data_IF_642391828738
#
_entry.id   IF_642391828738
#
_cell.length_a   1.000
_cell.length_b   1.000
_cell.length_c   1.000
_cell.angle_alpha   90.00
_cell.angle_beta   90.00
_cell.angle_gamma   90.00
#
_symmetry.space_group_name_H-M   'P 1'
#
loop_
_entity.id
_entity.type
_entity.pdbx_description
1 polymer ?
#
# COMPACT_ATOMS: atom_id res chain seq x y z
N UNK A 1 9.05 13.09 -6.39
CA UNK A 1 9.98 12.45 -6.00
C UNK A 1 10.33 11.25 -5.85
N UNK A 2 11.60 10.22 -6.33
CA UNK A 2 11.33 9.25 -6.41
C UNK A 2 10.93 8.05 -4.69
N UNK A 3 11.38 9.32 -3.98
CA UNK A 3 10.88 8.99 -2.38
C UNK A 3 9.75 9.18 -1.59
N UNK A 4 8.90 9.99 -2.51
CA UNK A 4 7.43 10.17 -2.76
C UNK A 4 6.70 9.03 -3.38
N UNK A 5 7.07 8.60 -4.69
CA UNK A 5 6.38 7.40 -4.64
C UNK A 5 6.35 6.03 -4.37
N UNK A 6 7.53 5.72 -3.36
CA UNK A 6 7.77 4.99 -2.79
C UNK A 6 7.07 5.21 -1.48
N UNK A 7 6.96 5.75 -1.14
CA UNK A 7 6.23 6.56 0.24
C UNK A 7 4.74 5.85 0.26
N UNK A 8 4.04 6.35 -1.35
CA UNK A 8 2.81 6.21 -1.76
C UNK A 8 2.36 4.85 -2.12
N UNK A 9 3.63 4.05 -2.77
CA UNK A 9 3.08 2.77 -2.65
C UNK A 9 3.49 2.25 -1.32
N UNK A 10 3.78 2.51 -0.27
CA UNK A 10 4.06 1.75 0.96
C UNK A 10 2.79 2.24 1.62
N UNK A 11 2.45 3.38 1.58
CA UNK A 11 1.10 3.87 2.32
C UNK A 11 0.03 2.84 1.56
N UNK A 12 -0.37 2.32 0.56
CA UNK A 12 -0.75 1.35 -0.94
C UNK A 12 -0.94 0.11 -0.23
N UNK A 13 0.63 -0.19 0.30
CA UNK A 13 0.91 -1.61 0.99
C UNK A 13 -0.18 -2.13 2.59
N UNK A 14 0.00 -0.87 3.45
CA UNK A 14 -0.84 -0.85 4.29
C UNK A 14 -2.31 -1.06 4.41
N UNK A 15 -3.29 -0.39 2.94
CA UNK A 15 -4.21 -0.25 3.01
C UNK A 15 -4.55 -1.30 2.00
N UNK A 16 -3.61 -1.42 0.80
CA UNK A 16 -4.52 -2.63 0.01
C UNK A 16 -4.51 -4.43 0.12
N UNK A 17 -3.08 -4.29 1.48
CA UNK A 17 -3.16 -5.94 1.88
C UNK A 17 -4.02 -6.25 3.43
N UNK A 18 -5.07 -4.87 3.90
CA UNK A 18 -6.49 -5.03 4.38
C UNK A 18 -7.75 -5.12 3.35
N UNK A 19 -7.99 -7.00 3.99
CA UNK A 19 -9.58 -6.86 3.18
C UNK A 19 -10.42 -6.26 3.49
N UNK A 20 -10.66 -5.77 4.44
CA UNK A 20 -11.72 -4.62 4.88
C UNK A 20 -11.19 -3.16 5.41
N UNK A 21 -12.39 -2.45 5.53
CA UNK A 21 -12.40 -1.07 5.66
C UNK A 21 -12.16 -1.27 7.67
N UNK A 22 -11.23 -0.50 7.82
CA UNK A 22 -10.49 -0.56 9.55
C UNK A 22 -10.12 1.17 9.47
N UNK A 23 -10.21 1.40 10.86
CA UNK A 23 -9.29 2.97 11.24
C UNK A 23 -8.14 3.33 10.95
N UNK A 24 -7.00 1.88 11.13
CA UNK A 24 -5.99 1.97 10.71
C UNK A 24 -5.64 2.32 9.03
N UNK A 25 -6.62 1.72 8.20
CA UNK A 25 -6.54 1.78 7.17
C UNK A 25 -7.07 3.26 6.50
N UNK A 26 -8.14 3.64 7.58
CA UNK A 26 -8.37 4.98 6.91
C UNK A 26 -7.64 6.21 7.54
N UNK A 27 -6.58 6.17 8.82
CA UNK A 27 -5.07 6.87 9.33
C UNK A 27 -4.23 6.60 7.90
N UNK A 28 -4.10 5.26 7.30
CA UNK A 28 -2.94 5.49 5.82
C UNK A 28 -3.65 6.25 4.92
N UNK A 29 -4.72 6.55 4.47
CA UNK A 29 -5.45 7.11 3.86
C UNK A 29 -5.29 8.88 4.26
N UNK A 30 -5.69 8.58 5.08
CA UNK A 30 -5.08 10.45 5.43
C UNK A 30 -3.67 10.75 5.64
N UNK A 31 -2.71 9.85 6.01
CA UNK A 31 -1.55 10.36 5.72
C UNK A 31 -1.32 10.58 4.31
N UNK A 32 -1.43 9.54 3.26
CA UNK A 32 -1.33 10.14 2.00
C UNK A 32 -1.37 11.28 1.29
N UNK A 33 -2.25 11.77 2.38
CA UNK A 33 -2.53 13.76 2.07
C UNK A 33 -2.18 14.40 3.04
N UNK A 34 -1.60 14.36 4.13
CA UNK A 34 -0.73 15.13 4.96
C UNK A 34 0.74 14.70 4.63
N UNK A 35 1.31 14.06 4.28
CA UNK A 35 2.39 13.40 3.73
C UNK A 35 2.75 13.70 1.82
N UNK A 36 1.68 14.47 1.39
CA UNK A 36 2.31 15.42 -0.09
C UNK A 36 3.12 13.90 -1.04
N UNK A 37 2.14 12.79 -0.81
CA UNK A 37 3.19 11.82 -1.52
C UNK A 37 2.15 11.79 -3.10
N UNK A 38 2.70 10.96 -3.90
CA UNK A 38 2.13 10.94 -4.81
C UNK A 38 0.70 10.30 -5.08
N UNK A 39 -0.61 10.89 -4.60
CA UNK A 39 -1.75 10.44 -4.17
C UNK A 39 -1.99 9.60 -5.63
N UNK A 40 -1.80 9.74 -6.86
CA UNK A 40 -2.32 8.70 -8.41
C UNK A 40 -1.64 7.03 -7.88
N UNK A 41 0.07 7.59 -7.26
CA UNK A 41 0.95 6.20 -7.30
C UNK A 41 -0.01 5.37 -5.95
N UNK A 42 -0.48 6.07 -4.80
CA UNK A 42 -1.17 5.19 -3.98
C UNK A 42 -2.21 4.77 -4.06
N UNK A 43 -3.36 5.19 -4.63
CA UNK A 43 -4.46 4.58 -5.28
C UNK A 43 -4.05 3.40 -6.08
N UNK A 44 -2.83 3.90 -7.04
CA UNK A 44 -2.43 2.38 -7.74
C UNK A 44 -1.95 1.03 -6.95
N UNK A 45 -1.37 1.46 -6.22
CA UNK A 45 -0.53 0.37 -4.78
C UNK A 45 -1.27 -0.10 -4.42
N UNK A 46 -2.98 0.42 -4.04
CA UNK A 46 -4.05 0.11 -3.42
C UNK A 46 -4.48 -0.92 -4.00
N UNK A 47 -4.88 -0.91 -5.25
CA UNK A 47 -5.06 -1.59 -6.01
C UNK A 47 -4.21 -2.80 -6.10
N UNK A 48 -3.07 -2.57 -6.82
CA UNK A 48 -2.07 -3.84 -6.90
C UNK A 48 -2.08 -4.71 -5.54
N UNK A 49 -1.95 -3.95 -4.59
CA UNK A 49 -1.90 -4.54 -3.23
C UNK A 49 -3.09 -5.38 -2.42
N UNK A 50 -4.32 -4.72 -2.77
CA UNK A 50 -5.57 -5.47 -3.09
C UNK A 50 -5.25 -6.88 -3.62
N UNK A 51 -5.52 -7.28 -4.63
CA UNK A 51 -5.10 -8.33 -5.39
C UNK A 51 -4.24 -9.42 -5.07
N UNK A 52 -2.97 -8.28 -4.75
CA UNK A 52 -2.00 -9.45 -3.79
C UNK A 52 -2.31 -10.01 -2.67
N UNK A 53 -3.07 -8.91 -1.89
CA UNK A 53 -3.68 -9.34 -0.89
C UNK A 53 -4.50 -11.25 -0.39
N UNK A 54 -5.13 -11.27 -1.10
CA UNK A 54 -5.88 -12.41 -1.95
C UNK A 54 -5.20 -13.65 -1.67
N UNK A 55 -4.10 -13.20 -2.43
CA UNK A 55 -2.80 -14.99 -2.34
C UNK A 55 -2.47 -14.75 -0.78
N UNK A 56 -1.84 -13.56 -0.47
CA UNK A 56 -1.16 -13.46 1.02
C UNK A 56 -2.42 -13.44 1.95
N UNK A 57 -3.55 -13.25 1.80
CA UNK A 57 -4.66 -13.72 3.33
C UNK A 57 -4.56 -15.26 3.78
N UNK A 58 -4.07 -16.14 3.25
CA UNK A 58 -3.70 -17.38 4.47
C UNK A 58 -2.62 -17.42 5.06
N UNK A 59 -1.76 -16.49 5.05
CA UNK A 59 -0.28 -16.54 5.68
C UNK A 59 -0.50 -15.41 6.38
N UNK A 60 -1.36 -14.23 5.76
CA UNK A 60 -1.64 -13.26 6.97
C UNK A 60 -2.77 -13.36 8.23
N UNK A 61 -4.12 -15.26 7.69
CA UNK A 61 -4.49 -15.73 9.10
C UNK A 61 -3.94 -16.49 9.63
N UNK A 62 -2.65 -17.17 9.03
CA UNK A 62 -1.69 -17.62 9.71
C UNK A 62 -0.90 -17.23 11.21
N UNK A 63 -0.52 -16.10 10.36
CA UNK A 63 -0.04 -14.73 11.55
C UNK A 63 -0.25 -14.44 12.42
N UNK A 64 -2.03 -13.78 12.16
CA UNK A 64 -2.83 -13.15 13.16
C UNK A 64 -3.29 -14.16 14.09
N UNK A 65 -4.18 -15.57 13.58
CA UNK A 65 -4.15 -16.85 14.11
C UNK A 65 -2.92 -16.98 15.60
N UNK A 66 -1.48 -17.28 15.08
CA UNK A 66 -0.49 -17.33 15.65
C UNK A 66 -0.66 -16.28 16.98
N UNK A 67 -0.44 -14.84 16.93
CA UNK A 67 -0.65 -13.61 17.35
C UNK A 67 -1.62 -13.83 18.40
N UNK A 68 -3.02 -13.78 18.17
CA UNK A 68 -4.34 -13.75 18.80
C UNK A 68 -4.79 -15.49 19.63
N UNK A 69 -4.04 -16.31 19.09
CA UNK A 69 -4.51 -17.48 19.88
C UNK A 69 -3.85 -18.26 20.39
N UNK A 70 -2.38 -18.50 19.58
CA UNK A 70 -1.62 -19.44 20.12
C UNK A 70 -0.54 -19.05 21.29
N UNK A 71 -0.76 -17.88 21.33
CA UNK A 71 0.40 -16.83 22.42
C UNK A 71 -0.10 -16.48 23.60
N UNK A 72 -0.63 -17.49 24.45
CA UNK A 72 -1.28 -17.05 25.78
C UNK A 72 -1.34 -16.19 26.68
N UNK A 73 0.33 -15.50 26.61
CA UNK A 73 0.98 -14.50 27.38
C UNK A 73 0.40 -13.25 26.81
N UNK A 74 -0.30 -13.26 25.84
CA UNK A 74 -0.46 -12.08 25.07
C UNK A 74 -1.99 -11.87 25.34
N UNK A 75 -3.02 -12.30 26.17
CA UNK A 75 -4.17 -12.86 25.83
C UNK A 75 -4.78 -10.93 27.15
N UNK A 76 -3.83 -10.92 28.29
CA UNK A 76 -4.05 -9.52 28.73
C UNK A 76 -4.09 -8.24 27.80
N UNK A 77 -2.92 -8.18 26.98
CA UNK A 77 -2.87 -7.43 26.17
C UNK A 77 -3.95 -6.80 25.10
N UNK A 78 -3.93 -8.07 24.24
CA UNK A 78 -5.63 -7.97 23.50
C UNK A 78 -7.05 -7.44 24.02
N UNK A 79 -6.66 -8.00 24.99
CA UNK A 79 -7.90 -7.97 25.97
C UNK A 79 -8.28 -6.48 26.67
N UNK A 80 -6.90 -5.91 27.03
CA UNK A 80 -6.92 -3.96 27.15
C UNK A 80 -7.39 -3.56 26.19
N UNK A 81 -6.34 -4.00 25.11
CA UNK A 81 -6.81 -3.16 23.76
C UNK A 81 -7.96 -2.79 23.51
N UNK A 82 -8.59 -4.16 23.28
CA UNK A 82 -10.12 -4.56 23.25
C UNK A 82 -11.18 -3.64 23.95
N UNK A 83 -10.94 -3.74 25.47
CA UNK A 83 -11.61 -2.67 26.27
C UNK A 83 -11.04 -1.23 25.81
N UNK A 84 -10.52 -0.66 25.22
CA UNK A 84 -10.49 1.15 24.78
C UNK A 84 -12.05 1.13 23.99
N UNK A 85 -11.56 2.48 23.95
CA UNK A 85 -12.94 2.94 23.10
C UNK A 85 -12.48 3.27 21.66
N UNK A 86 -11.47 3.01 21.01
CA UNK A 86 -10.86 3.21 19.75
C UNK A 86 -10.24 2.28 19.10
N UNK A 87 -9.45 1.26 19.99
CA UNK A 87 -8.78 0.88 19.19
C UNK A 87 -9.75 -1.12 18.60
N UNK A 88 -10.62 -1.00 19.00
CA UNK A 88 -11.38 -1.97 18.28
C UNK A 88 -11.86 -1.83 17.18
N UNK A 89 -12.48 0.04 16.40
CA UNK A 89 -12.49 -0.22 15.46
C UNK A 89 -11.33 -0.39 14.32
N UNK A 90 -10.48 -0.54 14.66
CA UNK A 90 -8.79 -1.48 14.12
C UNK A 90 -9.48 -2.41 13.08
N UNK A 91 -10.15 -3.34 14.18
CA UNK A 91 -10.79 -4.91 13.91
C UNK A 91 -9.21 -5.42 13.97
N UNK A 92 -8.56 -5.09 15.11
CA UNK A 92 -6.97 -6.13 15.24
C UNK A 92 -7.18 -7.69 15.61
N UNK A 93 -8.65 -7.56 16.50
CA UNK A 93 -9.13 -9.16 16.72
C UNK A 93 -9.49 -9.82 15.35
N UNK A 94 -9.51 -9.43 13.97
CA UNK A 94 -9.78 -10.46 13.08
C UNK A 94 -8.11 -10.84 13.15
N UNK A 95 -8.22 -12.45 12.46
CA UNK A 95 -6.95 -12.58 12.52
C UNK A 95 -6.06 -12.05 11.12
N UNK A 96 -7.12 -12.22 9.68
CA UNK A 96 -6.83 -11.61 9.14
C UNK A 96 -6.20 -9.81 8.55
N UNK A 97 -6.60 -9.25 9.56
CA UNK A 97 -6.30 -7.96 9.75
C UNK A 97 -5.50 -7.63 9.78
N UNK A 98 -4.95 -8.55 11.46
CA UNK A 98 -3.57 -8.56 12.47
C UNK A 98 -2.58 -8.88 11.54
N UNK A 99 -2.44 -9.82 11.08
CA UNK A 99 -1.73 -10.69 9.78
C UNK A 99 -0.99 -9.60 8.92
N UNK A 100 -2.18 -9.09 8.21
CA UNK A 100 -1.91 -7.83 7.04
C UNK A 100 -1.18 -7.32 7.34
N UNK A 101 -1.28 -6.43 8.43
CA UNK A 101 -0.80 -5.46 9.30
C UNK A 101 0.86 -5.56 10.03
N UNK A 102 0.64 -6.85 10.44
CA UNK A 102 2.24 -7.23 11.12
C UNK A 102 3.35 -7.51 9.52
N UNK A 103 2.81 -7.96 8.30
CA UNK A 103 3.41 -8.53 7.13
C UNK A 103 3.42 -7.08 6.21
N UNK A 104 2.41 -5.98 6.65
CA UNK A 104 2.94 -4.92 6.10
C UNK A 104 4.44 -3.75 6.56
N UNK A 105 4.61 -4.20 7.48
CA UNK A 105 5.37 -3.72 8.96
C UNK A 105 6.38 -4.13 8.04
N UNK A 106 6.69 -5.44 8.37
CA UNK A 106 7.83 -6.02 7.89
C UNK A 106 7.99 -5.34 6.38
N UNK A 107 7.69 -5.39 5.58
CA UNK A 107 7.23 -5.26 4.60
C UNK A 107 7.88 -3.64 3.80
N UNK A 108 7.47 -2.84 4.98
CA UNK A 108 7.59 -1.47 4.67
C UNK A 108 8.83 -0.93 4.40
N UNK A 109 9.74 -1.58 4.87
CA UNK A 109 11.38 -1.41 4.54
C UNK A 109 12.18 -1.89 3.25
N UNK A 110 11.74 -3.62 2.63
CA UNK A 110 12.20 -3.91 1.80
C UNK A 110 11.52 -2.95 0.43
N UNK A 111 10.02 -2.76 0.38
CA UNK A 111 9.26 -2.31 -0.29
C UNK A 111 9.65 -1.07 -0.95
N UNK A 112 9.84 -0.37 0.33
CA UNK A 112 10.43 1.04 0.22
C UNK A 112 11.81 1.37 -0.89
N UNK A 113 12.56 0.37 -0.25
CA UNK A 113 13.95 0.40 -1.05
C UNK A 113 13.76 0.09 -2.52
N UNK A 114 13.01 -1.12 -2.51
CA UNK A 114 13.06 -1.95 -4.00
C UNK A 114 12.46 -0.76 -4.96
N UNK A 115 11.21 -0.26 -4.04
CA UNK A 115 10.59 1.08 -5.65
C UNK A 115 11.27 1.38 -5.47
N UNK A 116 11.87 2.32 -4.75
CA UNK A 116 12.99 3.41 -4.77
C UNK A 116 14.12 3.12 -5.98
N UNK A 117 15.04 1.85 -5.57
CA UNK A 117 16.02 1.73 -6.52
C UNK A 117 15.05 1.31 -8.01
N UNK A 118 14.09 0.78 -7.91
CA UNK A 118 13.23 0.41 -9.30
C UNK A 118 13.08 2.18 -10.16
N UNK A 119 12.28 2.52 -9.40
CA UNK A 119 12.44 3.97 -10.24
C UNK A 119 13.45 4.62 -10.70
N UNK A 120 14.62 4.90 -9.61
CA UNK A 120 15.65 5.18 -10.71
C UNK A 120 16.26 4.28 -11.14
N UNK A 121 16.23 3.08 -11.35
CA UNK A 121 16.49 2.15 -12.51
C UNK A 121 15.77 2.22 -13.91
N UNK A 122 14.17 2.71 -13.65
CA UNK A 122 13.34 2.62 -14.69
C UNK A 122 13.90 4.08 -15.84
N UNK A 123 13.91 5.27 -14.38
CA UNK A 123 14.05 6.41 -15.08
C UNK A 123 15.79 6.76 -15.96
N UNK A 124 16.44 6.20 -15.94
CA UNK A 124 17.97 5.95 -15.99
C UNK A 124 17.89 5.15 -17.95
N UNK A 125 17.58 3.81 -17.33
CA UNK A 125 17.62 2.66 -18.84
C UNK A 125 16.26 2.50 -19.09
N UNK A 126 15.04 2.55 -18.83
CA UNK A 126 14.05 2.16 -19.59
C UNK A 126 13.07 2.85 -19.69
N UNK A 127 13.01 4.57 -19.69
CA UNK A 127 12.39 5.36 -19.68
C UNK A 127 12.10 5.38 -21.35
N UNK A 128 13.73 5.84 -22.27
CA UNK A 128 13.81 5.92 -23.44
C UNK A 128 13.42 4.99 -24.14
N UNK A 129 13.16 3.47 -23.51
CA UNK A 129 12.77 2.29 -24.39
C UNK A 129 11.18 2.17 -24.07
N UNK A 130 10.71 2.50 -23.22
CA UNK A 130 9.54 2.96 -22.98
C UNK A 130 8.60 3.79 -24.05
N UNK A 131 9.14 5.49 -24.15
CA UNK A 131 8.66 6.66 -25.14
C UNK A 131 9.07 6.21 -26.14
N UNK A 132 9.73 5.09 -26.69
CA UNK A 132 9.61 4.86 -28.21
C UNK A 132 8.86 3.65 -28.20
N UNK A 133 7.93 3.03 -27.75
CA UNK A 133 6.97 2.02 -28.12
C UNK A 133 6.14 3.04 -28.92
N UNK A 134 5.40 1.96 -29.95
CA UNK A 134 4.42 2.79 -31.28
C UNK A 134 3.40 2.62 -30.11
N UNK A 135 2.77 2.40 -29.14
CA UNK A 135 1.41 2.23 -28.44
C UNK A 135 1.70 3.75 -27.67
N UNK A 136 2.80 4.47 -27.49
CA UNK A 136 3.26 5.31 -26.58
C UNK A 136 3.13 6.66 -27.33
N UNK A 137 3.67 6.48 -28.78
CA UNK A 137 3.85 7.25 -29.62
C UNK A 137 2.45 7.89 -30.46
N UNK A 138 1.52 6.19 -30.99
CA UNK A 138 0.04 6.54 -31.01
C UNK A 138 -0.74 7.12 -29.69
N UNK A 139 -1.13 7.10 -28.44
CA UNK A 139 -1.47 7.56 -27.34
C UNK A 139 -1.25 9.23 -27.41
N UNK A 140 0.32 9.54 -27.50
CA UNK A 140 0.31 10.80 -27.21
C UNK A 140 0.07 11.89 -28.22
N UNK A 141 -0.17 11.09 -29.42
CA UNK A 141 -0.64 11.75 -30.87
C UNK A 141 -2.53 11.82 -30.70
N UNK A 142 -2.69 11.29 -29.58
CA UNK A 142 -4.26 11.40 -29.73
C UNK A 142 -4.76 12.76 -28.97
N UNK A 143 -6.27 13.04 -28.93
CA UNK A 143 -6.82 14.07 -28.79
C UNK A 143 -7.17 13.98 -27.08
N UNK A 144 -7.12 13.00 -26.71
CA UNK A 144 -7.38 13.09 -24.93
C UNK A 144 -5.72 13.51 -24.09
N UNK A 145 -4.73 13.18 -25.16
CA UNK A 145 -2.89 13.57 -24.35
C UNK A 145 -2.91 15.09 -25.07
N UNK A 146 -3.31 15.31 -25.91
CA UNK A 146 -3.75 16.89 -26.21
C UNK A 146 -4.17 18.02 -24.83
N UNK A 147 -5.58 17.50 -24.79
CA UNK A 147 -6.37 17.76 -23.95
C UNK A 147 -5.76 18.25 -22.47
N UNK A 148 -5.13 16.53 -22.10
CA UNK A 148 -4.24 16.49 -20.96
C UNK A 148 -3.39 17.51 -20.73
N UNK A 149 -2.48 17.52 -21.52
CA UNK A 149 -1.56 18.65 -21.89
C UNK A 149 -0.84 20.36 -21.61
N UNK A 150 -2.73 20.65 -22.21
CA UNK A 150 -3.28 21.46 -22.00
C UNK A 150 -3.51 22.07 -20.60
N UNK A 151 -3.92 21.55 -19.75
CA UNK A 151 -4.17 21.37 -18.42
C UNK A 151 -2.94 21.69 -17.25
N UNK A 152 -1.49 21.03 -18.13
CA UNK A 152 -0.80 20.66 -17.40
C UNK A 152 0.44 22.22 -17.62
N UNK A 153 0.21 23.33 -17.89
CA UNK A 153 0.89 24.21 -18.00
C UNK A 153 0.41 25.33 -16.50
#
# INVERSE_FOLDING_TARGET
>A
SPKQISGAVVLGLFIGLNPYFTLHSLVFLVLIYFLQVHVATAFLSIAIWKIIGYLVDPLSHAIGYWLLVKIDSLNPFWTNLYNTSIIPFTKFYNTVVLGSFVISLILTIPVFIFCQKFIVFYRANVRKKVENLKIVKLFKLSNIYKIYSRFKG
#
